data_IF_747951866874
#
_entry.id   IF_747951866874
#
_cell.length_a   1.000
_cell.length_b   1.000
_cell.length_c   1.000
_cell.angle_alpha   90.00
_cell.angle_beta   90.00
_cell.angle_gamma   90.00
#
_symmetry.space_group_name_H-M   'P 1'
#
loop_
_entity.id
_entity.type
_entity.pdbx_description
1 polymer ?
#
# COMPACT_ATOMS: atom_id res chain seq x y z
N UNK A 1 8.50 -21.62 12.77
CA UNK A 1 7.78 -20.65 11.59
C UNK A 1 8.36 -19.00 12.28
N UNK A 2 8.91 -18.41 11.47
CA UNK A 2 9.91 -17.26 12.35
C UNK A 2 8.82 -16.19 11.69
N UNK A 3 8.41 -15.03 12.07
CA UNK A 3 7.43 -14.27 11.81
C UNK A 3 8.20 -13.04 12.64
N UNK A 4 8.46 -11.86 11.28
CA UNK A 4 9.07 -10.80 11.80
C UNK A 4 8.03 -9.21 11.36
N UNK A 5 7.66 -8.44 12.71
CA UNK A 5 6.62 -7.04 12.28
C UNK A 5 7.31 -6.06 12.38
N UNK A 6 7.69 -5.12 11.34
CA UNK A 6 8.23 -3.92 11.43
C UNK A 6 7.33 -2.78 11.23
N UNK A 7 7.31 -2.03 12.63
CA UNK A 7 6.44 -1.22 12.72
C UNK A 7 7.17 0.62 13.11
N UNK A 8 6.63 1.71 12.89
CA UNK A 8 6.67 3.16 12.74
C UNK A 8 6.28 3.31 14.47
N UNK A 9 7.71 3.95 14.92
CA UNK A 9 7.04 4.36 16.68
C UNK A 9 7.03 5.86 16.73
N UNK A 10 6.41 6.37 15.94
CA UNK A 10 6.42 7.25 15.64
C UNK A 10 5.15 7.73 14.52
N UNK A 11 5.18 9.38 14.04
CA UNK A 11 4.40 9.64 12.88
C UNK A 11 4.44 9.44 11.25
N UNK A 12 4.91 8.32 10.93
CA UNK A 12 5.37 8.15 9.92
C UNK A 12 6.85 8.47 9.25
N UNK A 13 7.35 7.76 7.99
CA UNK A 13 8.46 8.74 7.62
C UNK A 13 10.05 8.18 8.56
N UNK A 14 9.73 7.16 8.78
CA UNK A 14 11.19 6.57 9.40
C UNK A 14 11.74 5.94 9.40
N UNK A 15 11.79 5.36 8.02
CA UNK A 15 12.32 4.64 7.15
C UNK A 15 11.92 3.29 6.74
N UNK A 16 10.75 3.23 7.09
CA UNK A 16 10.57 1.19 7.66
C UNK A 16 10.84 1.30 6.43
N UNK A 17 10.44 1.10 4.73
CA UNK A 17 10.54 0.60 3.97
C UNK A 17 12.04 0.32 3.59
N UNK A 18 13.17 0.51 4.20
CA UNK A 18 14.80 0.64 3.74
C UNK A 18 15.09 -0.88 5.03
N UNK A 19 14.16 -0.48 6.39
CA UNK A 19 14.41 -1.56 7.19
C UNK A 19 13.86 -3.30 6.55
N UNK A 20 12.66 -2.90 6.13
CA UNK A 20 11.91 -4.14 5.29
C UNK A 20 12.33 -4.63 3.83
N UNK A 21 13.17 -3.80 3.29
CA UNK A 21 14.20 -3.87 2.02
C UNK A 21 15.46 -5.35 2.86
N UNK A 22 16.12 -4.55 3.55
CA UNK A 22 17.17 -5.50 4.80
C UNK A 22 16.42 -7.05 4.87
N UNK A 23 15.21 -7.03 5.87
CA UNK A 23 14.90 -8.30 6.10
C UNK A 23 14.69 -8.92 4.85
N UNK A 24 14.22 -8.01 3.81
CA UNK A 24 13.13 -8.96 2.86
C UNK A 24 14.59 -10.51 2.35
N UNK A 25 15.38 -9.81 2.35
CA UNK A 25 16.78 -10.97 1.77
C UNK A 25 16.39 -12.13 2.43
N UNK A 26 16.04 -12.65 3.69
CA UNK A 26 15.96 -13.69 4.62
C UNK A 26 13.90 -14.20 4.73
N UNK A 27 13.17 -13.31 3.90
CA UNK A 27 11.66 -13.60 4.06
C UNK A 27 11.77 -14.57 2.95
N UNK A 28 10.72 -15.12 3.47
CA UNK A 28 9.94 -15.60 1.82
C UNK A 28 8.81 -14.99 0.92
N UNK A 29 7.82 -14.66 2.21
CA UNK A 29 6.68 -13.44 2.07
C UNK A 29 6.77 -12.50 2.48
N UNK A 30 6.29 -11.03 2.12
CA UNK A 30 6.36 -10.22 2.42
C UNK A 30 4.84 -9.18 2.64
N UNK A 31 4.38 -9.11 3.93
CA UNK A 31 2.84 -8.62 3.86
C UNK A 31 2.83 -7.12 4.05
N UNK A 32 1.99 -6.31 3.25
CA UNK A 32 1.28 -5.23 3.85
C UNK A 32 -0.05 -5.28 4.40
N UNK A 33 -0.19 -5.26 5.62
CA UNK A 33 -1.28 -5.57 6.26
C UNK A 33 -2.66 -4.17 6.49
N UNK A 34 -2.22 -2.99 6.37
CA UNK A 34 -2.98 -1.99 6.70
C UNK A 34 -2.64 -1.00 5.54
N UNK A 35 -3.86 0.55 5.65
CA UNK A 35 -3.54 0.88 5.65
C UNK A 35 -3.68 1.23 3.75
N UNK A 36 -3.38 1.79 2.90
CA UNK A 36 -3.24 2.03 1.69
C UNK A 36 -2.11 2.77 0.70
N UNK A 37 -2.58 3.30 -0.65
CA UNK A 37 -1.77 4.20 -1.35
C UNK A 37 -1.27 5.68 -0.46
N UNK A 38 -1.58 5.92 0.74
CA UNK A 38 -1.30 6.82 1.50
C UNK A 38 0.24 6.74 1.91
N UNK A 39 0.65 5.59 2.11
CA UNK A 39 2.35 5.20 2.13
C UNK A 39 2.97 5.57 1.06
N UNK A 40 4.35 5.68 1.11
CA UNK A 40 5.08 5.67 0.05
C UNK A 40 6.65 5.12 1.19
N UNK A 41 7.07 4.42 -0.05
CA UNK A 41 8.93 4.01 0.48
C UNK A 41 9.56 4.09 -1.36
N UNK A 42 10.18 5.12 -1.21
CA UNK A 42 11.66 5.11 -2.05
C UNK A 42 12.66 3.91 -1.85
N UNK A 43 12.58 3.34 -2.66
CA UNK A 43 14.12 2.42 -2.67
C UNK A 43 15.11 2.86 -3.72
N UNK A 44 16.16 2.52 -3.46
CA UNK A 44 17.44 2.79 -4.72
C UNK A 44 17.97 1.42 -5.04
N UNK A 45 17.34 0.24 -5.93
CA UNK A 45 18.16 -0.63 -5.88
C UNK A 45 19.05 -0.84 -7.31
N UNK A 46 20.35 -0.89 -6.93
CA UNK A 46 21.21 -0.50 -8.28
C UNK A 46 21.41 0.28 -9.18
N UNK A 47 21.56 1.57 -8.51
CA UNK A 47 21.43 2.87 -8.67
C UNK A 47 19.68 2.95 -9.35
N UNK A 48 18.88 2.55 -9.50
CA UNK A 48 17.31 2.60 -9.56
C UNK A 48 16.37 2.48 -8.96
N UNK A 49 15.65 4.21 -8.74
CA UNK A 49 14.93 4.64 -7.98
C UNK A 49 13.55 3.98 -8.34
N UNK A 50 12.61 3.66 -7.50
CA UNK A 50 11.44 2.86 -7.52
C UNK A 50 10.81 3.66 -6.07
N UNK A 51 9.73 3.83 -6.51
CA UNK A 51 8.75 4.74 -5.73
C UNK A 51 7.26 3.65 -5.61
N UNK A 52 7.21 3.12 -4.22
CA UNK A 52 5.94 2.02 -4.21
C UNK A 52 5.17 2.80 -2.86
N UNK A 53 3.73 2.44 -3.21
CA UNK A 53 2.66 3.16 -2.43
C UNK A 53 1.78 2.11 -1.86
N UNK A 54 1.34 0.70 -2.60
CA UNK A 54 0.37 0.27 -2.24
C UNK A 54 0.92 -1.68 -2.17
N UNK A 55 1.86 -1.78 -3.19
CA UNK A 55 2.51 -3.05 -3.59
C UNK A 55 4.05 -3.28 -2.79
N UNK A 56 4.09 -4.56 -1.73
CA UNK A 56 5.45 -4.13 -0.24
C UNK A 56 6.33 -4.12 -1.46
N UNK A 57 7.38 -3.91 -0.64
CA UNK A 57 9.31 -3.49 -1.10
C UNK A 57 9.75 -5.15 -1.40
N UNK A 58 9.28 -6.18 -1.24
CA UNK A 58 9.90 -7.17 -1.05
C UNK A 58 10.03 -7.37 -2.66
N UNK A 59 9.07 -6.98 -3.43
CA UNK A 59 9.11 -7.22 -5.29
C UNK A 59 10.15 -6.84 -5.43
N UNK A 60 11.13 -6.15 -4.91
CA UNK A 60 12.28 -5.82 -5.73
C UNK A 60 13.09 -7.21 -5.60
N UNK A 61 13.01 -8.00 -5.05
CA UNK A 61 13.42 -8.85 -5.14
C UNK A 61 13.44 -10.59 -5.38
N UNK A 62 14.07 -10.95 -6.04
CA UNK A 62 13.74 -12.55 -6.95
C UNK A 62 13.56 -13.49 -5.35
N UNK A 63 12.22 -14.14 -5.99
CA UNK A 63 11.63 -15.40 -5.48
C UNK A 63 10.93 -15.12 -4.38
N UNK A 64 10.46 -13.86 -4.29
CA UNK A 64 9.84 -13.27 -2.99
C UNK A 64 8.35 -13.00 -3.17
N UNK A 65 7.38 -13.76 -2.35
CA UNK A 65 5.79 -13.77 -2.69
C UNK A 65 5.21 -12.22 -1.91
N UNK A 66 4.81 -11.28 -2.66
CA UNK A 66 4.29 -10.03 -1.96
C UNK A 66 2.80 -10.03 -1.90
N UNK A 67 2.51 -9.57 -0.71
CA UNK A 67 0.99 -10.23 0.02
C UNK A 67 0.25 -8.91 0.25
N UNK A 68 -0.89 -8.43 -0.54
CA UNK A 68 -1.97 -7.07 -0.25
C UNK A 68 -2.56 -7.71 1.33
N UNK A 69 -2.50 -7.61 2.15
CA UNK A 69 -3.31 -7.83 2.86
C UNK A 69 -5.01 -7.76 2.93
N UNK A 70 -5.94 -8.56 3.51
CA UNK A 70 -7.44 -7.77 3.78
C UNK A 70 -7.64 -6.45 4.47
N UNK A 71 -6.56 -5.81 5.34
CA UNK A 71 -6.83 -5.03 6.39
C UNK A 71 -6.39 -3.44 5.84
N UNK A 72 -5.75 -3.58 4.34
CA UNK A 72 -5.52 -2.58 3.40
C UNK A 72 -6.62 -2.06 2.50
N UNK A 73 -6.87 -0.51 2.21
CA UNK A 73 -7.48 -0.22 1.31
C UNK A 73 -6.92 0.26 0.21
N UNK A 74 -7.48 -0.66 -0.87
CA UNK A 74 -6.87 -0.74 -2.48
C UNK A 74 -7.38 0.39 -3.10
N UNK A 75 -6.44 0.96 -3.76
CA UNK A 75 -7.02 2.23 -5.40
C UNK A 75 -6.42 1.22 -6.03
N UNK A 76 -7.45 0.55 -6.61
CA UNK A 76 -7.24 0.13 -8.37
C UNK A 76 -6.26 0.75 -9.08
N UNK A 77 -6.66 1.97 -9.56
CA UNK A 77 -5.73 2.77 -10.22
C UNK A 77 -4.40 3.07 -10.17
N UNK A 78 -4.65 3.15 -8.86
CA UNK A 78 -2.87 3.14 -8.46
C UNK A 78 -1.93 2.34 -8.47
N UNK A 79 -2.51 0.69 -7.92
CA UNK A 79 -2.67 -0.81 -8.15
C UNK A 79 -1.57 -0.79 -9.09
N UNK A 80 -2.81 -0.38 -10.08
CA UNK A 80 -2.85 -1.12 -12.10
C UNK A 80 -1.16 -0.11 -12.52
N UNK A 81 -0.83 0.91 -11.89
CA UNK A 81 0.02 1.81 -12.12
C UNK A 81 1.36 1.20 -11.88
N UNK A 82 1.53 1.08 -10.61
CA UNK A 82 2.64 0.28 -10.07
C UNK A 82 2.70 -0.89 -10.43
N UNK A 83 2.06 -2.37 -11.02
CA UNK A 83 1.86 -3.12 -11.54
C UNK A 83 3.04 -3.26 -13.25
N UNK A 84 2.31 -1.88 -13.86
CA UNK A 84 2.76 -1.78 -15.28
C UNK A 84 4.06 -1.06 -15.06
N UNK A 85 4.32 -0.02 -14.34
CA UNK A 85 5.64 -0.01 -13.78
C UNK A 85 6.77 -1.23 -13.60
N UNK A 86 6.26 -1.53 -12.87
CA UNK A 86 6.97 -2.64 -12.61
C UNK A 86 7.20 -3.97 -13.67
N UNK A 87 6.15 -3.95 -14.46
CA UNK A 87 6.27 -5.17 -15.50
C UNK A 87 7.25 -4.78 -16.71
N UNK A 88 7.15 -3.10 -16.78
CA UNK A 88 7.99 -3.02 -17.66
C UNK A 88 9.73 -2.49 -17.21
N UNK A 89 10.12 -2.66 -16.09
CA UNK A 89 10.52 -2.92 -15.49
C UNK A 89 11.62 -4.27 -15.28
N UNK A 90 10.78 -5.15 -15.44
CA UNK A 90 11.25 -6.66 -15.34
C UNK A 90 11.03 -7.17 -14.09
N UNK A 91 10.28 -6.54 -13.00
CA UNK A 91 10.50 -6.77 -11.73
C UNK A 91 9.62 -7.44 -11.46
N UNK A 92 8.29 -7.70 -12.52
CA UNK A 92 6.94 -8.32 -11.92
C UNK A 92 6.74 -9.53 -13.07
N UNK A 93 7.02 -10.56 -13.28
CA UNK A 93 6.48 -11.33 -14.55
C UNK A 93 5.65 -12.38 -14.11
N UNK A 94 5.71 -12.97 -12.79
CA UNK A 94 5.25 -14.09 -12.58
C UNK A 94 3.87 -13.38 -11.21
N UNK A 95 2.69 -13.89 -11.61
CA UNK A 95 1.21 -14.02 -11.00
C UNK A 95 1.75 -14.20 -9.29
N UNK A 96 2.55 -15.34 -9.22
CA UNK A 96 2.80 -15.69 -7.60
C UNK A 96 3.48 -14.78 -7.00
N UNK A 97 4.45 -14.03 -7.77
CA UNK A 97 5.29 -12.54 -6.81
C UNK A 97 3.83 -11.52 -6.22
N UNK A 98 3.00 -11.57 -6.47
CA UNK A 98 2.02 -10.42 -6.03
C UNK A 98 0.43 -11.08 -5.83
N UNK A 99 0.11 -11.67 -4.86
CA UNK A 99 -1.06 -12.03 -4.40
C UNK A 99 -1.72 -11.09 -3.41
N UNK A 100 -3.27 -10.45 -3.95
CA UNK A 100 -4.41 -9.96 -3.57
C UNK A 100 -5.15 -10.26 -2.82
N UNK A 101 -5.94 -9.80 -1.76
CA UNK A 101 -6.76 -10.32 -0.88
C UNK A 101 -8.20 -10.27 -1.33
N UNK A 102 -8.92 -10.82 -1.69
CA UNK A 102 -10.14 -10.52 -2.18
C UNK A 102 -10.77 -9.86 -1.32
N UNK A 103 -11.01 -9.96 0.07
CA UNK A 103 -11.28 -9.18 1.21
C UNK A 103 -11.07 -7.99 1.06
N UNK A 104 -9.60 -7.37 0.32
CA UNK A 104 -9.78 -5.88 0.85
C UNK A 104 -10.40 -5.04 0.18
N UNK A 105 -10.90 -3.61 0.90
CA UNK A 105 -11.44 -2.89 0.37
C UNK A 105 -11.32 -2.31 -0.66
N UNK A 106 -11.72 -1.77 -1.40
CA UNK A 106 -11.64 -0.68 -2.73
C UNK A 106 -11.95 0.69 -2.53
N UNK A 107 -10.98 1.82 -2.67
CA UNK A 107 -10.99 3.01 -2.86
C UNK A 107 -11.70 3.77 -4.29
N UNK A 108 -12.76 4.04 -4.27
CA UNK A 108 -13.47 4.51 -5.45
C UNK A 108 -13.29 6.31 -5.37
N UNK A 109 -13.70 6.87 -6.55
CA UNK A 109 -13.30 7.99 -6.85
C UNK A 109 -13.95 8.93 -5.34
N UNK A 110 -15.14 8.64 -5.36
CA UNK A 110 -15.69 9.44 -4.56
C UNK A 110 -15.42 9.76 -3.06
N UNK A 111 -14.92 8.27 -2.33
CA UNK A 111 -13.53 8.83 -1.39
C UNK A 111 -12.58 9.94 -1.26
N UNK A 112 -12.15 9.72 -2.63
CA UNK A 112 -11.05 11.01 -2.67
C UNK A 112 -11.87 12.40 -2.57
N UNK A 113 -13.33 11.88 -3.06
CA UNK A 113 -13.53 13.51 -3.33
C UNK A 113 -14.55 13.95 -2.00
N UNK A 114 -14.92 12.79 -0.87
CA UNK A 114 -15.25 13.04 0.16
C UNK A 114 -14.34 13.20 1.36
N UNK A 115 -13.13 12.79 1.11
CA UNK A 115 -11.82 13.48 1.80
C UNK A 115 -11.47 14.69 1.57
N UNK A 116 -11.26 15.27 0.30
CA UNK A 116 -11.23 16.93 0.06
C UNK A 116 -12.41 17.89 0.47
N UNK A 117 -13.46 16.92 -0.25
CA UNK A 117 -14.45 17.97 0.45
C UNK A 117 -14.34 18.21 2.47
N UNK A 118 -14.01 17.06 2.83
CA UNK A 118 -14.15 17.33 4.26
C UNK A 118 -13.22 17.96 5.13
N UNK A 119 -11.92 17.63 4.80
CA UNK A 119 -10.68 18.51 4.77
C UNK A 119 -11.00 20.13 4.78
N UNK A 120 -11.67 20.67 3.29
CA UNK A 120 -12.09 21.98 3.17
C UNK A 120 -13.24 22.22 4.31
N UNK A 121 -14.00 21.66 4.47
CA UNK A 121 -14.99 21.57 5.63
C UNK A 121 -14.31 21.68 6.75
N UNK A 122 -13.40 21.40 7.34
CA UNK A 122 -12.83 22.03 8.69
C UNK A 122 -11.90 23.00 8.45
N UNK A 123 -11.78 23.81 7.33
CA UNK A 123 -11.14 25.00 7.25
C UNK A 123 -10.05 24.79 8.42
N UNK A 124 -10.27 25.76 9.45
CA UNK A 124 -8.28 26.11 10.31
C UNK A 124 -8.56 24.33 11.17
N UNK A 125 -9.49 23.59 11.20
CA UNK A 125 -9.65 22.64 11.85
C UNK A 125 -9.07 21.32 10.96
N UNK A 126 -8.61 21.53 9.85
CA UNK A 126 -8.37 20.27 9.03
C UNK A 126 -7.04 19.19 9.56
N UNK A 127 -6.70 17.96 9.31
CA UNK A 127 -6.31 16.68 9.43
C UNK A 127 -5.27 16.82 9.43
N UNK A 128 -4.78 17.56 7.91
CA UNK A 128 -4.09 17.05 7.02
C UNK A 128 -3.68 15.74 6.60
N UNK A 129 -5.30 15.47 5.78
CA UNK A 129 -5.18 13.59 4.90
C UNK A 129 -4.43 13.99 3.88
N UNK A 130 -3.74 12.82 3.71
CA UNK A 130 -3.11 12.38 1.90
C UNK A 130 -4.33 12.80 0.45
N UNK A 131 -5.38 12.96 1.09
CA UNK A 131 -6.58 13.70 0.38
C UNK A 131 -6.49 11.72 -0.79
N UNK A 132 -6.63 10.64 -0.32
CA UNK A 132 -6.19 9.60 -1.35
C UNK A 132 -7.51 8.78 -1.05
N UNK A 133 -8.45 9.28 0.08
CA UNK A 133 -9.80 8.29 0.12
C UNK A 133 -9.62 7.40 1.27
N UNK A 134 -8.64 7.29 1.84
CA UNK A 134 -8.47 6.27 2.94
C UNK A 134 -9.17 6.17 4.12
N UNK A 135 -9.54 7.46 4.54
CA UNK A 135 -10.40 7.49 5.74
C UNK A 135 -12.03 7.69 5.28
N UNK A 136 -12.70 7.43 4.22
CA UNK A 136 -13.92 7.67 4.17
C UNK A 136 -13.83 5.95 3.59
N UNK A 137 -13.05 5.12 2.70
CA UNK A 137 -13.36 3.85 2.30
C UNK A 137 -13.06 2.87 3.60
N UNK A 138 -12.39 3.14 4.89
CA UNK A 138 -12.32 2.69 5.95
C UNK A 138 -13.70 3.35 7.07
N UNK A 139 -14.37 3.90 6.56
CA UNK A 139 -15.90 4.61 7.23
C UNK A 139 -16.90 3.16 6.72
N UNK A 140 -16.89 3.49 5.24
CA UNK A 140 -17.61 2.22 4.51
C UNK A 140 -17.20 1.08 4.62
N UNK A 141 -15.99 0.07 4.65
CA UNK A 141 -15.64 -0.74 6.07
C UNK A 141 -16.23 -0.80 6.97
N UNK A 142 -16.14 -0.22 8.15
CA UNK A 142 -16.57 -0.04 9.51
C UNK A 142 -18.37 0.06 8.86
N UNK A 143 -18.98 0.56 8.09
CA UNK A 143 -20.14 0.58 7.78
C UNK A 143 -21.24 -0.22 7.21
N UNK A 144 -19.92 -1.05 6.85
CA UNK A 144 -20.66 -2.53 5.96
C UNK A 144 -21.60 -2.36 4.26
N UNK A 145 -21.02 -1.02 4.17
CA UNK A 145 -21.08 -1.08 3.28
C UNK A 145 -20.50 -0.62 1.44
N UNK A 146 -18.98 -1.02 2.45
CA UNK A 146 -17.55 -0.90 0.92
C UNK A 146 -17.87 -1.77 0.62
N UNK A 147 -17.29 -1.74 -1.13
CA UNK A 147 -17.28 -2.72 -2.15
C UNK A 147 -15.85 -3.25 -1.52
N UNK A 148 -15.40 -4.58 -1.64
CA UNK A 148 -14.48 -5.47 -1.69
C UNK A 148 -13.65 -5.99 -2.95
N UNK A 149 -12.73 -6.54 -3.34
CA UNK A 149 -11.64 -7.18 -4.27
C UNK A 149 -12.65 -7.83 -5.31
N UNK A 150 -13.60 -8.90 -4.37
CA UNK A 150 -14.54 -10.27 -5.11
C UNK A 150 -15.34 -9.76 -5.74
#
# INVERSE_FOLDING_TARGET
>A
MSNIVVVGAQWGDEGKGKIVDLLTEHAQIVVRFQGGNNAGHTLVVNGKKTVLHLIPSGILHAGKTCVIGTGVVLDPAVLMKEIDALKTQGLLGDPAQLLISEQAHVIFPWHKHLDALREKARGGQAIGTTGRGIGPCYEDKVARRGIRVR
#
